data_IF_414214535789
#
_entry.id   IF_414214535789
#
_cell.length_a   1.000
_cell.length_b   1.000
_cell.length_c   1.000
_cell.angle_alpha   90.00
_cell.angle_beta   90.00
_cell.angle_gamma   90.00
#
_symmetry.space_group_name_H-M   'P 1'
#
loop_
_entity.id
_entity.type
_entity.pdbx_description
1 polymer ?
#
# COMPACT_ATOMS: atom_id res chain seq x y z
N UNK A 1 4.18 -9.33 -7.88
CA UNK A 1 3.72 -8.50 -7.88
C UNK A 1 2.13 -8.50 -7.75
N UNK A 2 1.83 -8.01 -6.72
CA UNK A 2 0.12 -8.22 -6.54
C UNK A 2 -0.59 -6.83 -6.61
N UNK A 3 -1.81 -6.50 -6.75
CA UNK A 3 -2.54 -5.22 -7.02
C UNK A 3 -3.65 -5.36 -5.82
N UNK A 4 -4.35 -3.92 -5.49
CA UNK A 4 -5.37 -3.87 -4.63
C UNK A 4 -5.73 -2.65 -4.45
N UNK A 5 -6.87 -2.44 -3.60
CA UNK A 5 -7.50 -0.90 -3.50
C UNK A 5 -6.85 -0.55 -2.26
N UNK A 6 -6.53 0.19 -1.86
CA UNK A 6 -6.09 1.63 -0.53
C UNK A 6 -7.45 1.67 0.09
N UNK A 7 -7.41 0.99 1.45
CA UNK A 7 -8.18 0.70 2.31
C UNK A 7 -8.52 2.04 2.97
N UNK A 8 -7.31 2.39 3.31
CA UNK A 8 -7.27 3.89 4.09
C UNK A 8 -5.63 4.79 3.96
N UNK A 9 -5.28 5.38 3.97
CA UNK A 9 -4.08 5.82 4.62
C UNK A 9 -4.27 7.51 5.20
N UNK A 10 -3.35 7.12 5.95
CA UNK A 10 -2.73 8.78 6.64
C UNK A 10 -1.83 9.38 6.73
N UNK A 11 -2.36 10.09 5.75
CA UNK A 11 -0.86 11.08 5.82
C UNK A 11 0.05 11.73 6.58
N UNK A 12 -0.08 11.86 7.45
CA UNK A 12 0.07 12.59 8.54
C UNK A 12 1.33 11.18 9.24
N UNK A 13 0.41 10.36 9.83
CA UNK A 13 0.72 9.32 10.22
C UNK A 13 1.88 8.83 9.12
N UNK A 14 1.59 8.68 7.75
CA UNK A 14 2.68 8.00 6.81
C UNK A 14 2.25 6.55 6.71
N UNK A 15 0.91 5.68 7.02
CA UNK A 15 0.77 4.81 6.99
C UNK A 15 -0.52 4.33 6.56
N UNK A 16 -0.93 3.39 5.83
CA UNK A 16 -2.38 2.68 6.04
C UNK A 16 -2.48 1.18 5.30
N UNK A 17 -3.64 0.26 4.92
CA UNK A 17 -3.59 -0.48 4.67
C UNK A 17 -4.17 -0.65 3.09
N UNK A 18 -3.80 -1.62 2.50
CA UNK A 18 -4.43 -1.88 1.05
C UNK A 18 -5.10 -3.32 1.26
N UNK A 19 -6.61 -3.62 0.66
CA UNK A 19 -6.87 -4.50 0.50
C UNK A 19 -6.79 -5.56 -0.83
N UNK A 20 -6.47 -6.48 -0.58
CA UNK A 20 -5.53 -7.34 -1.97
C UNK A 20 -6.86 -7.79 -2.62
N UNK A 21 -6.93 -7.60 -4.10
CA UNK A 21 -7.80 -8.07 -5.29
C UNK A 21 -8.06 -9.86 -4.98
N UNK A 22 -7.07 -10.65 -4.37
CA UNK A 22 -7.45 -11.87 -4.30
C UNK A 22 -7.92 -12.21 -2.97
N UNK A 23 -8.39 -11.08 -2.46
CA UNK A 23 -9.25 -11.60 -1.05
C UNK A 23 -8.40 -12.06 0.37
N UNK A 24 -7.03 -11.58 0.02
CA UNK A 24 -6.14 -12.03 1.17
C UNK A 24 -5.70 -10.74 2.13
N UNK A 25 -5.27 -11.04 3.56
CA UNK A 25 -5.65 -10.04 4.70
C UNK A 25 -5.01 -9.03 3.77
N UNK A 26 -5.62 -7.88 4.77
CA UNK A 26 -4.82 -6.76 4.30
C UNK A 26 -3.56 -6.24 4.75
N UNK A 27 -2.79 -5.61 3.92
CA UNK A 27 -1.21 -5.65 4.01
C UNK A 27 -1.25 -3.97 4.04
N UNK A 28 0.11 -3.98 5.45
CA UNK A 28 0.16 -2.65 5.55
C UNK A 28 1.51 -1.80 5.07
N UNK A 29 1.22 -0.96 4.74
CA UNK A 29 1.87 -0.17 3.59
C UNK A 29 2.05 1.19 4.60
N UNK A 30 3.26 1.50 4.51
CA UNK A 30 4.49 2.60 4.84
C UNK A 30 4.46 3.75 3.65
N UNK A 31 4.97 5.14 4.25
CA UNK A 31 5.37 6.11 2.72
C UNK A 31 6.09 5.95 2.70
N UNK A 32 7.50 4.91 3.37
CA UNK A 32 8.28 4.92 2.80
C UNK A 32 8.41 3.98 1.63
N UNK A 33 7.43 2.93 1.70
CA UNK A 33 7.09 2.11 0.82
C UNK A 33 6.94 2.23 -1.02
N UNK A 34 6.13 3.59 -0.51
CA UNK A 34 4.99 4.04 -2.25
C UNK A 34 6.52 4.62 -3.01
N UNK A 35 6.58 4.05 -4.40
CA UNK A 35 7.13 4.21 -5.08
C UNK A 35 7.03 5.61 -5.97
N UNK A 36 8.22 6.97 -6.27
CA UNK A 36 8.26 7.94 -6.84
C UNK A 36 8.89 8.49 -6.12
N UNK A 37 8.76 9.61 -7.09
CA UNK A 37 9.71 10.87 -6.70
C UNK A 37 8.75 11.84 -6.13
N UNK A 38 8.76 12.88 -5.11
CA UNK A 38 8.06 13.58 -4.53
C UNK A 38 7.01 13.59 -3.82
N UNK A 39 5.71 12.80 -4.09
CA UNK A 39 4.58 12.52 -3.88
C UNK A 39 4.20 10.93 -3.07
N UNK A 40 4.33 11.27 -1.97
CA UNK A 40 4.20 10.13 -1.46
C UNK A 40 2.79 9.83 -0.84
N UNK A 41 1.64 9.78 -1.66
CA UNK A 41 0.37 9.49 -0.57
C UNK A 41 -0.46 8.87 -1.55
N UNK A 42 -1.42 8.33 -0.61
CA UNK A 42 -2.39 7.41 -0.90
C UNK A 42 -3.78 7.53 -1.15
N UNK A 43 -4.61 7.68 -1.64
CA UNK A 43 -5.78 7.99 -1.80
C UNK A 43 -6.75 7.13 -1.18
N UNK A 44 -7.92 6.80 -0.64
CA UNK A 44 -8.97 6.01 -0.48
C UNK A 44 -9.60 5.26 -1.47
N UNK A 45 -9.29 4.33 -1.72
CA UNK A 45 -10.14 3.36 -3.23
C UNK A 45 -9.07 3.85 -4.30
N UNK A 46 -7.86 4.28 -3.83
CA UNK A 46 -7.32 4.08 -4.98
C UNK A 46 -6.17 3.00 -5.53
N UNK A 47 -6.19 2.71 -6.78
CA UNK A 47 -5.75 1.36 -7.23
C UNK A 47 -4.22 0.97 -7.60
N UNK A 48 -3.32 0.03 -6.43
CA UNK A 48 -2.29 0.26 -6.70
C UNK A 48 -1.76 -1.09 -6.97
N UNK A 49 -0.41 -1.15 -7.09
CA UNK A 49 0.25 -2.31 -7.95
C UNK A 49 1.54 -2.16 -6.70
N UNK A 50 1.61 -3.63 -6.38
CA UNK A 50 3.04 -3.82 -4.73
C UNK A 50 3.50 -5.12 -4.36
N UNK A 51 4.54 -5.23 -3.85
CA UNK A 51 5.05 -5.98 -3.65
C UNK A 51 4.70 -6.70 -2.08
N UNK A 52 3.96 -8.19 -1.38
CA UNK A 52 3.98 -8.71 -0.49
C UNK A 52 5.64 -8.89 0.50
N UNK A 53 5.57 -8.45 1.62
CA UNK A 53 6.76 -8.88 2.17
C UNK A 53 6.44 -8.88 3.57
N UNK A 54 7.13 -9.71 4.37
CA UNK A 54 6.56 -10.15 5.68
C UNK A 54 7.59 -9.05 6.71
N UNK A 55 6.40 -8.28 7.12
CA UNK A 55 7.12 -7.51 8.22
C UNK A 55 6.85 -7.77 9.72
N UNK A 56 7.15 -6.43 10.22
CA UNK A 56 6.77 -7.35 11.82
C UNK A 56 5.51 -7.07 12.40
N UNK A 57 4.30 -6.30 11.54
CA UNK A 57 3.24 -6.54 11.72
C UNK A 57 2.41 -7.53 10.87
N UNK A 58 2.83 -8.42 10.52
CA UNK A 58 2.14 -9.17 9.76
C UNK A 58 3.18 -8.36 8.13
N UNK A 59 1.45 -9.51 6.93
CA UNK A 59 1.82 -8.41 5.56
C UNK A 59 2.33 -7.30 5.57
N UNK A 60 2.85 -6.75 4.35
CA UNK A 60 3.12 -5.62 4.17
C UNK A 60 4.15 -5.30 3.02
N UNK A 61 3.16 -4.29 2.49
CA UNK A 61 3.83 -3.76 0.99
C UNK A 61 5.04 -3.06 0.99
N UNK A 62 5.11 -3.46 -0.37
CA UNK A 62 6.86 -2.93 -0.57
C UNK A 62 7.22 -2.40 -2.55
N UNK A 63 7.26 -1.26 -2.59
CA UNK A 63 7.34 -0.90 -4.36
C UNK A 63 5.61 -0.40 -4.30
N UNK A 64 5.06 0.15 -3.50
CA UNK A 64 4.02 0.34 -3.88
C UNK A 64 3.63 1.44 -5.22
N UNK A 65 3.26 1.15 -6.01
CA UNK A 65 3.11 2.20 -7.12
C UNK A 65 1.40 2.43 -7.20
N UNK A 66 0.72 3.39 -7.95
CA UNK A 66 -0.07 3.43 -8.41
C UNK A 66 -0.71 3.21 -9.53
N UNK A 67 -1.86 2.36 -9.95
CA UNK A 67 -1.81 2.03 -11.58
C UNK A 67 -3.20 2.67 -12.03
N UNK A 68 -3.45 3.08 -12.57
CA UNK A 68 -4.27 3.75 -13.78
C UNK A 68 -5.96 2.97 -13.78
#
# INVERSE_FOLDING_TARGET
MSTGTVKWFNAEKGFGFITQDDGGPDVFVHFSAISGEGYRNLEENQRVEFDVTQGQKGPQAANVRPIA
#
